data_IF_393292741496
#
_entry.id   IF_393292741496
#
_cell.length_a   1.000
_cell.length_b   1.000
_cell.length_c   1.000
_cell.angle_alpha   90.00
_cell.angle_beta   90.00
_cell.angle_gamma   90.00
#
_symmetry.space_group_name_H-M   'P 1'
#
loop_
_entity.id
_entity.type
_entity.pdbx_description
1 polymer ?
#
# COMPACT_ATOMS: atom_id res chain seq x y z
N UNK A 1 7.62 -1.29 -3.03
CA UNK A 1 6.84 -2.18 -1.80
C UNK A 1 6.71 -3.46 -1.84
N UNK A 2 6.83 -4.12 -3.16
CA UNK A 2 6.78 -5.29 -3.29
C UNK A 2 8.55 -6.03 -2.61
N UNK A 3 7.86 -7.00 -1.44
CA UNK A 3 8.96 -8.28 -0.68
C UNK A 3 8.91 -7.30 0.79
N UNK A 4 8.18 -6.22 1.14
CA UNK A 4 8.21 -5.72 2.73
C UNK A 4 7.01 -6.14 3.08
N UNK A 5 6.96 -6.29 4.53
CA UNK A 5 6.10 -6.79 5.25
C UNK A 5 5.29 -5.53 5.36
N UNK A 6 3.80 -6.07 5.41
CA UNK A 6 2.66 -5.02 5.01
C UNK A 6 2.71 -3.94 6.09
N UNK A 7 2.91 -3.59 7.09
CA UNK A 7 3.15 -2.51 8.12
C UNK A 7 4.62 -1.66 7.90
N UNK A 8 5.66 -2.34 7.22
CA UNK A 8 6.66 -1.42 6.74
C UNK A 8 6.09 -0.99 5.30
N UNK A 9 5.17 -1.39 4.58
CA UNK A 9 4.64 -1.11 3.13
C UNK A 9 3.81 0.44 3.31
N UNK A 10 2.96 0.42 4.36
CA UNK A 10 2.14 0.86 4.79
C UNK A 10 2.36 2.29 5.76
N UNK A 11 3.56 1.88 6.58
CA UNK A 11 4.59 2.72 7.01
C UNK A 11 5.34 3.64 5.86
N UNK A 12 5.56 3.16 4.58
CA UNK A 12 6.29 4.34 3.82
C UNK A 12 5.46 5.26 3.47
N UNK A 13 4.09 4.18 2.89
CA UNK A 13 2.90 5.25 2.25
C UNK A 13 2.61 6.04 2.91
N UNK A 14 2.14 5.91 4.32
CA UNK A 14 1.69 6.91 5.40
C UNK A 14 2.62 7.77 4.84
N UNK A 15 3.77 7.85 5.38
CA UNK A 15 5.12 8.99 5.32
C UNK A 15 4.94 9.67 3.99
N UNK A 16 4.79 9.12 2.88
CA UNK A 16 4.53 9.69 1.44
C UNK A 16 3.21 10.25 1.67
N UNK A 17 2.75 10.46 2.45
CA UNK A 17 1.14 11.18 2.38
C UNK A 17 0.02 10.31 1.86
N UNK A 18 0.15 9.18 1.81
CA UNK A 18 -1.15 8.12 1.05
C UNK A 18 -1.83 7.60 2.47
N UNK A 19 -3.02 7.90 1.56
CA UNK A 19 -3.81 6.94 3.20
C UNK A 19 -4.06 5.24 2.47
N UNK A 20 -3.50 4.53 3.74
CA UNK A 20 -3.23 3.12 3.46
C UNK A 20 -4.37 2.46 4.02
N UNK A 21 -5.06 1.50 3.33
CA UNK A 21 -6.12 0.35 3.89
C UNK A 21 -5.34 -0.84 3.50
N UNK A 22 -5.04 -1.58 4.93
CA UNK A 22 -5.00 -3.05 5.07
C UNK A 22 -6.65 -3.81 4.63
N UNK A 23 -5.85 -4.72 3.84
CA UNK A 23 -7.11 -5.40 3.33
C UNK A 23 -6.54 -7.13 3.79
N UNK A 24 -7.58 -8.08 4.27
CA UNK A 24 -6.99 -9.58 4.58
C UNK A 24 -7.11 -9.88 2.92
N UNK A 25 -6.35 -11.02 2.59
CA UNK A 25 -6.39 -11.84 1.47
C UNK A 25 -4.83 -12.19 0.71
N UNK A 26 -5.12 -12.47 -0.60
CA UNK A 26 -3.83 -13.39 -1.11
C UNK A 26 -2.39 -12.18 -1.01
N UNK A 27 -1.31 -11.94 -0.79
CA UNK A 27 -0.39 -11.56 -0.38
C UNK A 27 0.09 -10.92 -1.57
N UNK A 28 0.61 -9.20 -2.11
CA UNK A 28 0.83 -8.99 -3.17
C UNK A 28 0.61 -8.01 -4.22
N UNK A 29 -0.90 -8.33 -3.68
CA UNK A 29 -2.02 -7.19 -4.82
C UNK A 29 -1.85 -6.13 -3.73
N UNK A 30 -1.26 -4.84 -4.84
CA UNK A 30 -2.13 -3.45 -3.94
C UNK A 30 -2.52 -2.61 -4.81
N UNK A 31 -3.76 -1.85 -4.38
CA UNK A 31 -4.34 -1.39 -5.44
C UNK A 31 -4.38 0.59 -5.02
N UNK A 32 -4.13 1.55 -5.41
CA UNK A 32 -3.04 1.35 -7.11
C UNK A 32 -2.13 0.33 -7.22
N UNK A 33 -2.04 -0.54 -8.24
CA UNK A 33 -0.52 -0.93 -8.54
C UNK A 33 0.67 0.00 -8.19
N UNK A 34 1.70 -0.97 -7.71
CA UNK A 34 2.76 -0.13 -7.75
C UNK A 34 3.46 0.13 -8.95
N UNK A 35 4.08 1.53 -9.05
CA UNK A 35 4.32 2.42 -9.99
C UNK A 35 3.71 2.98 -10.06
N UNK A 36 1.81 3.10 -10.08
CA UNK A 36 0.84 4.14 -10.54
C UNK A 36 1.51 5.43 -9.23
N UNK A 37 1.44 6.55 -10.58
CA UNK A 37 1.77 7.71 -9.56
C UNK A 37 0.58 8.15 -9.30
N UNK A 38 0.02 8.34 -7.92
CA UNK A 38 -1.29 8.89 -7.67
C UNK A 38 -0.85 10.53 -6.70
N UNK A 39 -2.16 11.07 -6.81
CA UNK A 39 -1.90 12.04 -5.65
C UNK A 39 -1.96 11.83 -4.70
N UNK A 40 -0.79 12.72 -3.76
CA UNK A 40 -1.07 12.62 -2.63
C UNK A 40 -2.15 12.58 -1.49
N UNK A 41 -2.76 11.85 -0.70
CA UNK A 41 -3.95 11.53 -0.26
C UNK A 41 -5.00 10.66 -0.77
N UNK A 42 -4.20 9.95 -1.81
CA UNK A 42 -4.95 8.76 -2.40
C UNK A 42 -5.01 7.10 -1.55
N UNK A 43 -5.97 6.92 -1.61
CA UNK A 43 -6.62 5.32 -0.53
C UNK A 43 -5.29 4.17 -1.41
N UNK A 44 -4.20 3.95 -0.79
CA UNK A 44 -3.86 2.56 -1.06
C UNK A 44 -4.22 1.33 -0.02
N UNK A 45 -5.09 0.32 -0.74
CA UNK A 45 -5.04 -0.76 -1.12
C UNK A 45 -4.06 -1.61 -0.67
N UNK A 46 -3.57 -2.36 0.48
CA UNK A 46 -2.26 -2.98 0.21
C UNK A 46 -3.32 -4.38 1.27
N UNK A 47 -3.15 -5.18 0.35
CA UNK A 47 -3.68 -7.19 1.03
C UNK A 47 -2.29 -7.69 1.28
N UNK A 48 -2.10 -8.06 2.63
CA UNK A 48 -1.97 -8.63 3.67
C UNK A 48 -2.47 -10.28 3.78
N UNK A 49 -1.74 -11.10 4.21
CA UNK A 49 -1.82 -12.40 4.44
C UNK A 49 -2.46 -12.38 6.11
#
# INVERSE_FOLDING_TARGET
VHGLPARQAARALHRAGFRVQLVNGVPGTTSPAAGVVAPAGTLVRLVAP
#
